data_IF_874673041115
#
_entry.id   IF_874673041115
#
_cell.length_a   1.000
_cell.length_b   1.000
_cell.length_c   1.000
_cell.angle_alpha   90.00
_cell.angle_beta   90.00
_cell.angle_gamma   90.00
#
_symmetry.space_group_name_H-M   'P 1'
#
loop_
_entity.id
_entity.type
_entity.pdbx_description
1 polymer ?
#
# COMPACT_ATOMS: atom_id res chain seq x y z
N UNK A 1 -17.07 6.09 4.30
CA UNK A 1 -17.07 4.69 3.93
C UNK A 1 -17.50 4.78 2.51
N UNK A 2 -16.57 4.72 1.49
CA UNK A 2 -17.44 4.94 -0.24
C UNK A 2 -18.30 3.70 -0.22
N UNK A 3 -18.96 4.27 -1.36
CA UNK A 3 -20.00 3.10 -1.76
C UNK A 3 -19.18 1.99 -1.95
N UNK A 4 -17.89 1.96 -2.86
CA UNK A 4 -17.56 1.07 -3.46
C UNK A 4 -16.95 -0.31 -2.23
N UNK A 5 -16.58 0.23 -1.01
CA UNK A 5 -16.61 -0.40 0.17
C UNK A 5 -17.65 -1.14 0.48
N UNK A 6 -18.51 -0.11 0.54
CA UNK A 6 -20.17 -0.84 1.24
C UNK A 6 -20.78 -1.75 0.52
N UNK A 7 -20.49 -2.05 -0.74
CA UNK A 7 -21.04 -3.28 -1.93
C UNK A 7 -19.75 -4.00 -1.76
N UNK A 8 -19.09 -3.58 -1.62
CA UNK A 8 -17.42 -5.36 -1.27
C UNK A 8 -18.08 -6.06 -0.11
N UNK A 9 -18.71 -5.22 1.02
CA UNK A 9 -19.05 -5.60 2.29
C UNK A 9 -20.39 -6.60 1.88
N UNK A 10 -21.41 -6.70 1.36
CA UNK A 10 -22.40 -6.83 0.67
C UNK A 10 -21.78 -8.19 -0.11
N UNK A 11 -21.05 -8.42 -1.07
CA UNK A 11 -20.06 -9.89 -1.11
C UNK A 11 -19.43 -10.79 -0.84
N UNK A 12 -18.97 -10.27 0.44
CA UNK A 12 -17.83 -10.80 1.47
C UNK A 12 -18.55 -12.13 1.81
N UNK A 13 -17.92 -13.60 1.44
CA UNK A 13 -18.41 -14.66 2.05
C UNK A 13 -17.57 -15.24 2.67
N UNK A 14 -17.26 -16.33 3.56
CA UNK A 14 -16.19 -17.00 4.52
C UNK A 14 -15.19 -17.32 3.94
N UNK A 15 -15.33 -17.51 2.62
CA UNK A 15 -14.36 -18.08 1.94
C UNK A 15 -13.45 -17.31 1.14
N UNK A 16 -14.26 -16.11 1.18
CA UNK A 16 -13.12 -15.16 0.48
C UNK A 16 -11.81 -14.16 1.16
N UNK A 17 -10.74 -14.18 0.34
CA UNK A 17 -9.48 -13.16 1.33
C UNK A 17 -9.80 -12.26 0.13
N UNK A 18 -9.80 -10.75 0.99
CA UNK A 18 -9.57 -9.40 0.58
C UNK A 18 -8.18 -8.64 0.83
N UNK A 19 -7.39 -8.56 -0.39
CA UNK A 19 -6.49 -8.38 -0.39
C UNK A 19 -6.71 -6.78 -1.01
N UNK A 20 -5.88 -5.88 -0.58
CA UNK A 20 -6.09 -4.43 -1.12
C UNK A 20 -4.59 -4.10 -1.41
N UNK A 21 -4.43 -3.70 -2.78
CA UNK A 21 -2.96 -2.85 -2.68
C UNK A 21 -2.89 -1.14 -2.97
N UNK A 22 -2.00 -1.16 -2.16
CA UNK A 22 -1.16 0.26 -2.00
C UNK A 22 0.02 1.04 -1.85
N UNK A 23 0.12 1.85 -2.77
CA UNK A 23 1.71 2.24 -3.46
C UNK A 23 1.67 3.58 -2.52
N UNK A 24 3.51 3.38 -1.53
CA UNK A 24 3.15 4.73 -0.75
C UNK A 24 4.56 5.54 -2.57
N UNK A 25 3.93 6.97 -2.69
CA UNK A 25 4.19 8.03 -3.21
C UNK A 25 5.35 8.68 -3.16
N UNK A 26 5.74 9.03 -1.62
CA UNK A 26 6.38 9.96 -1.20
C UNK A 26 5.67 11.37 -1.10
N UNK A 27 4.32 11.33 -0.64
CA UNK A 27 4.12 12.57 -1.28
C UNK A 27 3.86 13.49 0.36
N UNK A 28 4.88 13.99 0.36
CA UNK A 28 5.02 15.17 1.71
C UNK A 28 4.39 16.54 1.37
N UNK A 29 3.83 17.46 2.21
CA UNK A 29 3.44 18.80 2.09
C UNK A 29 4.18 19.82 3.37
N UNK A 30 4.23 20.72 3.64
CA UNK A 30 4.80 20.82 4.93
C UNK A 30 3.12 21.72 5.71
N UNK A 31 3.20 21.92 7.31
CA UNK A 31 2.30 22.25 8.12
C UNK A 31 3.07 23.69 7.97
N UNK A 32 1.70 24.13 8.15
CA UNK A 32 1.76 25.91 8.84
C UNK A 32 3.12 26.40 9.94
N UNK A 33 3.87 25.63 10.36
CA UNK A 33 4.46 25.18 11.24
C UNK A 33 6.20 24.80 10.52
N UNK A 34 6.32 24.57 9.26
CA UNK A 34 7.14 23.89 8.56
C UNK A 34 7.95 22.73 8.86
N UNK A 35 6.80 21.54 9.55
CA UNK A 35 7.00 20.26 10.36
C UNK A 35 6.49 19.35 8.24
N UNK A 36 7.52 18.44 8.52
CA UNK A 36 6.69 17.40 6.89
C UNK A 36 5.57 16.85 7.56
N UNK A 37 4.55 16.96 6.46
CA UNK A 37 3.31 16.10 6.83
C UNK A 37 2.70 15.34 5.54
N UNK A 38 2.55 14.69 5.68
CA UNK A 38 1.96 13.39 4.42
C UNK A 38 1.04 14.64 3.37
N UNK A 39 0.73 14.75 2.07
CA UNK A 39 -0.36 15.44 2.36
C UNK A 39 -1.32 16.14 1.71
N UNK A 40 -1.84 14.70 2.59
CA UNK A 40 -3.26 14.69 2.18
C UNK A 40 -4.02 13.97 4.08
N UNK A 41 -3.84 14.54 4.81
CA UNK A 41 -4.43 13.74 6.32
C UNK A 41 -5.54 12.98 6.02
N UNK A 42 -6.55 13.64 5.68
CA UNK A 42 -7.68 12.77 5.07
C UNK A 42 -7.19 10.94 4.77
N UNK A 43 -6.48 11.18 3.41
CA UNK A 43 -6.15 9.98 3.32
C UNK A 43 -5.27 8.95 4.24
N UNK A 44 -4.79 9.68 5.49
CA UNK A 44 -4.06 8.81 6.09
C UNK A 44 -5.20 8.44 6.98
N UNK A 45 -5.70 9.35 7.55
CA UNK A 45 -7.26 8.73 8.37
C UNK A 45 -7.81 7.64 7.72
N UNK A 46 -8.47 7.89 6.74
CA UNK A 46 -9.03 6.93 5.94
C UNK A 46 -8.41 5.24 5.93
N UNK A 47 -7.15 5.41 5.47
CA UNK A 47 -5.77 4.29 5.61
C UNK A 47 -5.23 3.65 6.80
N UNK A 48 -5.82 4.10 8.36
CA UNK A 48 -5.72 4.00 9.48
C UNK A 48 -7.21 3.57 9.65
N UNK A 49 -8.37 3.85 9.40
CA UNK A 49 -9.44 3.46 9.76
C UNK A 49 -9.98 2.35 9.13
N UNK A 50 -9.32 2.09 8.11
CA UNK A 50 -9.48 1.02 6.90
C UNK A 50 -8.76 0.05 7.68
N UNK A 51 -8.01 -0.08 7.81
CA UNK A 51 -6.79 -1.13 8.28
C UNK A 51 -7.80 -1.47 9.97
N UNK A 52 -7.55 -0.83 10.86
CA UNK A 52 -8.07 -1.18 11.88
C UNK A 52 -9.61 -1.43 11.73
N UNK A 53 -10.39 -0.82 11.05
CA UNK A 53 -11.63 -1.66 10.55
C UNK A 53 -12.07 -3.12 10.15
N UNK A 54 -10.78 -3.72 9.89
CA UNK A 54 -10.57 -5.10 10.03
C UNK A 54 -11.27 -5.79 8.79
N UNK A 55 -11.83 -4.77 7.60
CA UNK A 55 -12.28 -5.44 6.88
C UNK A 55 -11.10 -6.47 5.94
N UNK A 56 -10.27 -5.37 5.38
CA UNK A 56 -9.35 -6.29 4.46
C UNK A 56 -8.85 -7.90 4.92
N UNK A 57 -8.24 -8.71 4.75
CA UNK A 57 -7.88 -9.81 4.84
C UNK A 57 -6.06 -9.99 4.95
N UNK A 58 -5.55 -8.97 3.85
CA UNK A 58 -4.79 -8.67 3.61
C UNK A 58 -4.41 -7.56 2.93
N UNK A 59 -2.88 -7.13 2.89
CA UNK A 59 -2.60 -5.70 2.04
C UNK A 59 -1.82 -5.92 1.64
N UNK A 60 -1.33 -5.42 0.06
CA UNK A 60 0.11 -5.28 0.06
C UNK A 60 0.37 -3.56 -0.11
N UNK A 61 1.31 -3.26 -0.01
CA UNK A 61 1.92 -2.20 0.08
C UNK A 61 3.29 -2.02 -0.64
N UNK A 62 3.59 -1.44 -1.51
CA UNK A 62 4.67 -0.77 -2.27
C UNK A 62 5.38 0.20 -1.95
N UNK A 63 6.50 0.66 -2.20
CA UNK A 63 6.87 1.99 -2.86
C UNK A 63 6.82 1.82 -3.92
N UNK A 64 7.04 3.36 -5.56
CA UNK A 64 6.69 4.00 -6.08
C UNK A 64 8.39 3.55 -6.67
N UNK A 65 8.29 2.65 -7.65
CA UNK A 65 9.38 2.58 -8.71
C UNK A 65 9.12 2.79 -9.53
N UNK A 66 9.75 3.72 -10.46
CA UNK A 66 9.59 4.26 -11.53
C UNK A 66 11.30 4.26 -12.34
N UNK A 67 11.09 3.26 -13.53
CA UNK A 67 12.68 2.75 -13.88
C UNK A 67 12.52 3.67 -15.58
N UNK A 68 13.77 3.82 -15.94
CA UNK A 68 13.51 4.51 -17.52
C UNK A 68 12.61 3.33 -18.21
N UNK A 69 12.43 4.39 -19.11
CA UNK A 69 11.35 3.79 -19.69
C UNK A 69 9.63 2.94 -19.34
N UNK A 70 9.69 3.18 -18.40
CA UNK A 70 8.08 3.27 -18.03
C UNK A 70 7.15 4.33 -18.61
N UNK A 71 6.11 3.26 -19.02
CA UNK A 71 5.01 4.20 -19.67
C UNK A 71 3.88 4.78 -18.90
N UNK A 72 4.06 5.62 -18.53
CA UNK A 72 2.58 6.16 -17.87
C UNK A 72 1.87 7.59 -19.13
N UNK A 73 0.66 7.00 -19.14
CA UNK A 73 -0.43 7.86 -19.82
C UNK A 73 -0.54 9.24 -20.28
N UNK A 74 -0.23 9.62 -19.32
CA UNK A 74 -0.48 10.89 -18.76
C UNK A 74 0.15 11.81 -18.32
N UNK A 75 1.87 11.63 -18.80
CA UNK A 75 2.55 12.31 -18.26
C UNK A 75 3.92 11.91 -18.91
N UNK A 76 4.97 13.11 -19.75
CA UNK A 76 5.92 13.13 -19.70
C UNK A 76 7.19 11.77 -18.78
N UNK A 77 7.81 10.87 -19.31
CA UNK A 77 8.40 9.63 -18.45
C UNK A 77 9.50 10.91 -17.76
N UNK A 78 9.81 11.93 -17.78
CA UNK A 78 10.95 12.76 -17.03
C UNK A 78 10.20 13.57 -15.66
N UNK A 79 8.90 13.23 -15.72
CA UNK A 79 7.72 13.96 -15.19
C UNK A 79 7.25 12.99 -13.86
N UNK A 80 7.41 11.60 -14.50
CA UNK A 80 7.09 10.56 -13.80
C UNK A 80 7.83 10.15 -12.57
N UNK A 81 9.27 10.06 -13.21
CA UNK A 81 10.46 9.63 -12.12
C UNK A 81 10.62 10.72 -10.99
N UNK A 82 10.65 9.87 -9.63
CA UNK A 82 11.00 9.62 -8.36
C UNK A 82 11.70 11.05 -8.25
N UNK A 83 11.18 12.26 -7.71
CA UNK A 83 12.04 13.46 -7.34
C UNK A 83 11.35 14.89 -7.89
N UNK A 84 10.67 14.47 -8.97
CA UNK A 84 10.63 15.43 -9.67
C UNK A 84 9.02 15.88 -9.76
N UNK A 85 8.00 15.00 -9.89
CA UNK A 85 6.67 14.98 -9.08
C UNK A 85 6.36 14.20 -8.04
N UNK A 86 6.31 13.13 -7.72
CA UNK A 86 6.98 12.58 -6.49
C UNK A 86 7.75 12.99 -5.54
N UNK A 87 7.56 12.61 -4.39
CA UNK A 87 8.59 13.08 -2.93
C UNK A 87 9.76 11.84 -3.77
N UNK A 88 11.16 12.61 -2.80
CA UNK A 88 12.41 11.64 -3.09
C UNK A 88 12.39 10.33 -2.98
N UNK A 89 13.20 9.54 -3.12
CA UNK A 89 13.52 7.93 -2.77
C UNK A 89 13.47 7.99 -1.10
N UNK A 90 14.07 8.56 -0.19
CA UNK A 90 13.60 9.26 1.36
C UNK A 90 12.75 9.28 1.87
N UNK A 91 12.04 9.99 0.93
CA UNK A 91 9.84 10.56 1.31
C UNK A 91 9.68 9.30 1.16
N UNK A 92 9.00 8.49 0.07
CA UNK A 92 8.86 7.13 -0.58
C UNK A 92 9.52 6.18 0.78
N UNK A 93 10.53 6.01 1.26
CA UNK A 93 10.72 5.12 2.29
C UNK A 93 10.24 5.85 3.51
N UNK A 94 9.95 7.23 4.02
CA UNK A 94 9.61 7.38 5.21
C UNK A 94 7.56 7.42 5.25
N UNK A 95 7.03 7.51 3.78
CA UNK A 95 5.33 7.58 4.11
C UNK A 95 5.65 5.75 3.69
N UNK A 96 6.22 4.94 2.95
CA UNK A 96 6.33 3.45 3.36
C UNK A 96 6.24 2.88 4.55
N UNK A 97 7.43 3.25 5.65
CA UNK A 97 7.42 3.23 7.00
C UNK A 97 6.27 3.13 7.76
N UNK A 98 5.96 4.62 7.89
CA UNK A 98 4.51 5.21 8.13
C UNK A 98 3.41 4.23 8.15
N UNK A 99 2.81 4.15 6.94
CA UNK A 99 1.89 2.89 6.41
C UNK A 99 1.87 1.28 6.95
N UNK A 100 3.09 1.25 6.94
CA UNK A 100 3.08 0.02 7.16
C UNK A 100 3.24 -0.29 8.69
N UNK A 101 3.96 0.91 9.50
CA UNK A 101 3.29 0.76 11.43
C UNK A 101 1.89 0.66 11.60
N UNK A 102 1.06 2.06 10.52
CA UNK A 102 -0.58 1.50 10.89
C UNK A 102 -0.46 0.32 10.44
N UNK A 103 -0.18 -0.64 9.36
CA UNK A 103 -0.92 -2.00 9.15
C UNK A 103 -0.13 -2.92 10.50
N UNK A 104 0.61 -2.54 10.77
CA UNK A 104 1.07 -3.75 11.97
C UNK A 104 0.24 -3.27 12.91
N UNK A 105 0.15 -1.95 13.63
CA UNK A 105 -0.51 -1.92 14.70
C UNK A 105 -2.13 -1.75 14.66
N UNK A 106 -2.74 -1.93 13.51
CA UNK A 106 -3.67 -3.00 13.58
C UNK A 106 -4.15 -4.42 13.39
N UNK A 107 -3.10 -4.50 13.43
CA UNK A 107 -2.85 -6.29 13.90
C UNK A 107 -2.54 -7.34 12.55
N UNK A 108 -1.99 -6.50 11.70
CA UNK A 108 -1.63 -7.79 10.84
C UNK A 108 -0.07 -8.13 10.54
N UNK A 109 0.27 -9.45 10.27
CA UNK A 109 1.47 -9.74 10.63
C UNK A 109 2.30 -9.74 9.01
N UNK A 110 3.67 -8.79 8.83
CA UNK A 110 4.17 -8.93 7.82
C UNK A 110 4.87 -10.34 7.15
N UNK A 111 4.55 -11.15 6.06
CA UNK A 111 5.28 -12.08 6.09
C UNK A 111 6.15 -12.36 4.82
N UNK A 112 6.14 -10.85 3.83
CA UNK A 112 6.63 -10.84 2.76
C UNK A 112 7.69 -8.97 3.09
N UNK A 113 8.22 -8.74 2.33
CA UNK A 113 9.19 -7.75 2.00
C UNK A 113 7.69 -6.62 1.63
N UNK A 114 6.40 -6.87 0.74
CA UNK A 114 5.65 -5.85 0.40
C UNK A 114 3.79 -6.12 0.77
N UNK A 115 4.11 -7.17 1.61
CA UNK A 115 3.26 -7.99 2.14
C UNK A 115 2.30 -8.19 3.71
N UNK A 116 1.43 -7.94 3.78
CA UNK A 116 0.86 -8.40 5.11
C UNK A 116 -0.31 -8.37 5.36
N UNK A 117 -0.63 -9.45 6.71
CA UNK A 117 -2.06 -10.73 6.69
C UNK A 117 -2.84 -10.52 8.06
N UNK A 118 -3.11 -10.92 8.32
CA UNK A 118 -3.81 -11.70 9.34
C UNK A 118 -3.46 -12.64 9.22
N UNK A 119 -3.13 -13.64 11.07
CA UNK A 119 -2.87 -14.77 10.94
C UNK A 119 -3.63 -16.11 10.12
N UNK A 120 -2.84 -16.90 9.31
CA UNK A 120 -3.14 -17.90 8.88
C UNK A 120 -3.98 -17.24 7.21
N UNK A 121 -3.82 -16.41 6.88
CA UNK A 121 -4.23 -15.92 5.35
C UNK A 121 -3.20 -15.42 4.32
N UNK A 122 -1.73 -15.71 5.20
CA UNK A 122 -1.19 -15.26 4.10
C UNK A 122 -1.17 -16.07 2.67
N UNK A 123 -0.57 -15.28 1.84
CA UNK A 123 -0.74 -15.41 0.17
C UNK A 123 0.56 -16.37 -0.17
N UNK A 124 -0.24 -17.31 -0.50
CA UNK A 124 1.09 -18.82 -1.36
C UNK A 124 1.77 -17.95 -2.58
N UNK A 125 1.42 -17.44 -3.48
CA UNK A 125 1.78 -16.85 -4.41
C UNK A 125 2.79 -15.55 -4.18
N UNK A 126 2.07 -14.85 -3.03
CA UNK A 126 3.59 -14.06 -2.88
C UNK A 126 4.39 -14.42 -1.95
N UNK A 127 4.40 -15.59 -1.15
CA UNK A 127 5.38 -16.15 -0.64
C UNK A 127 6.67 -16.65 -1.31
N UNK A 128 5.99 -17.86 -2.36
CA UNK A 128 7.50 -18.26 -3.46
C UNK A 128 7.80 -17.02 -4.09
N UNK A 129 7.20 -16.19 -4.20
CA UNK A 129 8.04 -15.44 -5.46
C UNK A 129 9.53 -14.66 -4.22
N UNK A 130 9.48 -14.84 -3.22
CA UNK A 130 10.62 -15.14 -2.41
C UNK A 130 10.97 -16.11 -1.96
N UNK A 131 10.55 -17.41 -1.57
CA UNK A 131 11.49 -18.79 -1.23
C UNK A 131 11.58 -19.22 -2.68
N UNK A 132 11.42 -18.83 -4.13
CA UNK A 132 12.20 -18.99 -5.21
C UNK A 132 11.69 -20.40 -5.19
N UNK A 133 10.07 -20.87 -4.57
CA UNK A 133 10.18 -22.62 -4.97
C UNK A 133 9.15 -22.03 -6.49
N UNK A 134 9.14 -23.45 -7.15
CA UNK A 134 8.56 -23.80 -7.93
C UNK A 134 6.61 -23.09 -7.78
N UNK A 135 5.52 -22.57 -8.46
CA UNK A 135 4.78 -22.13 -8.39
C UNK A 135 3.83 -22.26 -9.91
N UNK A 136 2.80 -22.97 -9.74
CA UNK A 136 1.51 -22.60 -10.98
C UNK A 136 0.58 -21.87 -10.76
N UNK A 137 0.40 -20.47 -11.67
CA UNK A 137 -0.53 -19.67 -11.18
C UNK A 137 -1.45 -20.22 -12.21
N UNK A 138 -3.16 -20.00 -12.04
CA UNK A 138 -3.86 -20.03 -13.34
C UNK A 138 -4.14 -18.78 -12.94
#
# INVERSE_FOLDING_TARGET
MTDFIRGLREIKQENMVFNFDFIAFGKFGETRKGEAQLWDPGKIDFFDRFAKSQFADSFSLYTLELFPGSTWKSKTPDQAISGTYYGSDDDIFTEFAYLKDIILDAGYQRYESSNFSKPGVSSIHNRVYRTMQNYIGF
#
